data_IF_454199306219
#
_entry.id   IF_454199306219
#
_cell.length_a   1.000
_cell.length_b   1.000
_cell.length_c   1.000
_cell.angle_alpha   90.00
_cell.angle_beta   90.00
_cell.angle_gamma   90.00
#
_symmetry.space_group_name_H-M   'P 1'
#
loop_
_entity.id
_entity.type
_entity.pdbx_description
1 polymer ?
#
# COMPACT_ATOMS: atom_id res chain seq x y z
N UNK A 1 -68.31 24.06 -45.05
CA UNK A 1 -67.67 23.54 -46.00
C UNK A 1 -66.89 22.15 -44.77
N UNK A 2 -67.12 20.97 -45.34
CA UNK A 2 -67.55 19.56 -44.28
C UNK A 2 -66.15 18.67 -45.33
N UNK A 3 -65.75 17.55 -44.54
CA UNK A 3 -64.94 16.63 -44.95
C UNK A 3 -63.43 16.51 -44.09
N UNK A 4 -63.25 15.78 -43.49
CA UNK A 4 -63.20 14.02 -43.12
C UNK A 4 -62.17 13.23 -42.74
N UNK A 5 -62.14 12.66 -41.89
CA UNK A 5 -61.49 11.97 -40.72
C UNK A 5 -60.16 11.14 -41.37
N UNK A 6 -59.53 9.99 -40.71
CA UNK A 6 -58.32 9.79 -40.09
C UNK A 6 -57.29 9.00 -41.26
N UNK A 7 -56.38 8.84 -41.01
CA UNK A 7 -55.28 7.61 -41.47
C UNK A 7 -54.17 7.30 -40.51
N UNK A 8 -54.23 6.13 -39.65
CA UNK A 8 -53.21 5.49 -39.02
C UNK A 8 -51.88 5.08 -39.75
N UNK A 9 -50.60 5.65 -38.65
CA UNK A 9 -49.21 5.03 -38.58
C UNK A 9 -48.92 4.13 -37.63
N UNK A 10 -48.96 3.12 -37.18
CA UNK A 10 -48.39 2.81 -35.98
C UNK A 10 -47.01 2.02 -36.39
N UNK A 11 -45.71 2.52 -35.70
CA UNK A 11 -44.23 2.05 -35.93
C UNK A 11 -44.07 1.16 -34.61
N UNK A 12 -44.01 -0.32 -34.45
CA UNK A 12 -43.33 -0.56 -33.28
C UNK A 12 -41.49 0.00 -32.79
N UNK A 13 -41.43 0.34 -31.92
CA UNK A 13 -40.03 0.75 -31.38
C UNK A 13 -39.52 -0.29 -30.64
N UNK A 14 -38.69 -1.42 -31.49
CA UNK A 14 -38.35 -2.63 -30.96
C UNK A 14 -37.94 -2.44 -29.12
N UNK A 15 -37.36 -2.68 -27.93
CA UNK A 15 -36.94 -2.93 -27.02
C UNK A 15 -35.52 -3.65 -26.16
N UNK A 16 -34.40 -3.10 -26.73
CA UNK A 16 -33.29 -3.33 -26.74
C UNK A 16 -32.80 -3.63 -25.08
N UNK A 17 -32.27 -4.70 -24.62
CA UNK A 17 -32.11 -5.05 -23.20
C UNK A 17 -30.79 -4.27 -22.52
N UNK A 18 -30.32 -3.42 -22.19
CA UNK A 18 -29.09 -2.51 -21.34
C UNK A 18 -28.32 -3.72 -20.43
N UNK A 19 -27.45 -4.54 -20.69
CA UNK A 19 -26.86 -5.45 -19.82
C UNK A 19 -25.97 -4.79 -19.21
N UNK A 20 -26.19 -4.30 -17.99
CA UNK A 20 -25.55 -3.44 -16.50
C UNK A 20 -24.39 -4.90 -16.67
N UNK A 21 -22.86 -4.38 -17.18
CA UNK A 21 -21.95 -4.93 -16.36
C UNK A 21 -21.27 -4.49 -15.30
N UNK A 22 -21.37 -4.93 -14.44
CA UNK A 22 -20.72 -4.79 -12.69
C UNK A 22 -19.30 -4.69 -13.33
N UNK A 23 -18.24 -3.99 -13.50
CA UNK A 23 -17.13 -4.21 -13.22
C UNK A 23 -17.15 -3.93 -11.76
N UNK A 24 -15.89 -4.21 -11.02
CA UNK A 24 -15.67 -3.87 -9.47
C UNK A 24 -14.34 -3.04 -10.15
N UNK A 25 -14.59 -1.34 -9.92
CA UNK A 25 -13.73 -0.52 -9.97
C UNK A 25 -12.80 -0.39 -8.89
N UNK A 26 -12.08 -1.60 -8.59
CA UNK A 26 -10.44 -1.34 -8.24
C UNK A 26 -10.14 -0.21 -8.25
N UNK A 27 -9.81 0.70 -7.68
CA UNK A 27 -8.63 1.80 -7.41
C UNK A 27 -7.31 1.31 -7.36
N UNK A 28 -6.61 0.65 -8.30
CA UNK A 28 -4.91 0.15 -8.44
C UNK A 28 -4.84 1.91 -8.41
N UNK A 29 -4.37 2.41 -7.55
CA UNK A 29 -3.05 3.57 -7.44
C UNK A 29 -2.23 3.01 -8.59
N UNK A 30 -1.73 4.14 -9.45
CA UNK A 30 -0.39 3.76 -10.26
C UNK A 30 1.07 3.96 -8.96
N UNK A 31 1.07 2.77 -8.90
CA UNK A 31 2.58 2.73 -7.98
C UNK A 31 2.85 1.38 -7.60
N UNK A 32 2.32 1.04 -6.84
CA UNK A 32 2.05 -0.44 -6.25
C UNK A 32 2.40 -1.71 -6.84
N UNK A 33 3.69 -2.01 -7.13
CA UNK A 33 3.43 -3.60 -7.86
C UNK A 33 2.68 -4.84 -7.21
N UNK A 34 2.02 -5.18 -7.47
CA UNK A 34 1.67 -6.00 -6.82
C UNK A 34 2.26 -7.39 -6.08
N UNK A 35 1.84 -7.15 -4.44
CA UNK A 35 2.39 -8.46 -3.35
C UNK A 35 2.43 -9.65 -4.14
N UNK A 36 3.51 -10.65 -4.23
CA UNK A 36 3.83 -11.60 -4.22
C UNK A 36 2.72 -12.63 -3.14
N UNK A 37 2.60 -14.14 -3.38
CA UNK A 37 1.48 -14.59 -2.32
C UNK A 37 2.24 -14.82 -1.09
N UNK A 38 3.66 -14.86 -1.05
CA UNK A 38 3.95 -14.82 -0.13
C UNK A 38 4.59 -13.67 0.97
N UNK A 39 4.58 -12.17 0.01
CA UNK A 39 4.85 -10.98 0.66
C UNK A 39 3.54 -10.27 1.35
N UNK A 40 2.42 -10.57 0.49
CA UNK A 40 1.14 -11.07 1.20
C UNK A 40 0.42 -11.43 2.33
N UNK A 41 1.07 -12.97 2.78
CA UNK A 41 0.98 -13.42 3.87
C UNK A 41 1.88 -12.88 4.65
N UNK A 42 3.32 -12.14 4.51
CA UNK A 42 4.17 -12.09 5.09
C UNK A 42 3.58 -10.64 5.76
N UNK A 43 2.94 -9.88 5.27
CA UNK A 43 2.29 -8.51 5.43
C UNK A 43 1.30 -8.98 6.41
N UNK A 44 0.16 -9.73 6.19
CA UNK A 44 -1.06 -10.14 6.57
C UNK A 44 -0.57 -10.92 7.73
N UNK A 45 0.19 -11.55 7.95
CA UNK A 45 0.74 -11.70 9.52
C UNK A 45 1.59 -10.81 10.67
N UNK A 46 2.15 -10.29 9.95
CA UNK A 46 2.63 -8.80 10.57
C UNK A 46 1.26 -7.87 11.48
N UNK A 47 0.49 -7.72 10.14
CA UNK A 47 -0.23 -6.85 10.77
C UNK A 47 -1.89 -7.40 11.33
N UNK A 48 -1.96 -8.88 11.40
CA UNK A 48 -3.15 -9.37 11.90
C UNK A 48 -3.47 -8.98 13.16
N UNK A 49 -5.13 -8.85 13.76
CA UNK A 49 -5.26 -8.23 14.84
C UNK A 49 -5.32 -7.02 15.01
N UNK A 50 -4.62 -6.15 14.63
CA UNK A 50 -4.31 -4.92 14.14
C UNK A 50 -5.39 -3.94 13.29
N UNK A 51 -5.34 -3.03 13.95
CA UNK A 51 -6.16 -1.60 12.92
C UNK A 51 -5.65 -0.67 12.83
N UNK A 52 -5.55 -0.29 11.30
CA UNK A 52 -4.84 1.29 11.21
C UNK A 52 -5.40 2.01 11.81
N UNK A 53 -4.35 3.12 12.15
CA UNK A 53 -4.32 4.81 12.57
C UNK A 53 -4.24 5.46 11.66
N UNK A 54 -4.54 6.80 12.24
CA UNK A 54 -4.10 8.14 11.50
C UNK A 54 -2.34 7.71 10.57
N UNK A 55 -1.89 8.18 9.49
CA UNK A 55 -0.85 8.45 8.85
C UNK A 55 -0.04 9.45 9.76
N UNK A 56 1.29 9.18 9.94
CA UNK A 56 1.94 10.03 10.55
C UNK A 56 3.33 10.49 9.91
N UNK A 57 3.58 11.49 10.21
CA UNK A 57 5.25 11.99 9.61
C UNK A 57 6.33 11.17 9.85
N UNK A 58 6.64 10.79 11.18
CA UNK A 58 7.72 10.50 11.34
C UNK A 58 7.54 9.43 12.73
N UNK A 59 8.70 8.77 12.73
CA UNK A 59 8.47 7.09 13.38
C UNK A 59 8.85 8.13 14.81
N UNK A 60 8.15 7.52 16.07
CA UNK A 60 8.70 8.17 17.38
C UNK A 60 9.82 7.71 18.11
N UNK A 61 10.07 6.29 17.98
CA UNK A 61 10.97 5.16 18.05
C UNK A 61 11.21 4.24 17.11
N UNK A 62 12.63 4.90 16.35
CA UNK A 62 13.04 4.23 15.12
C UNK A 62 13.94 2.86 16.05
N UNK A 63 13.95 1.72 15.76
CA UNK A 63 14.78 0.53 15.98
C UNK A 63 15.02 0.23 15.06
N UNK A 64 16.31 -0.21 14.18
CA UNK A 64 16.70 -0.71 12.86
C UNK A 64 16.48 -2.45 13.49
N UNK A 65 16.34 -2.75 14.60
CA UNK A 65 16.13 -4.23 14.72
C UNK A 65 15.19 -4.70 14.60
N UNK A 66 14.06 -3.85 14.50
CA UNK A 66 12.34 -4.20 14.13
C UNK A 66 11.82 -3.96 13.01
N UNK A 67 12.92 -3.54 11.83
CA UNK A 67 12.31 -3.97 10.73
C UNK A 67 12.25 -4.83 9.76
N UNK A 68 10.88 -5.04 9.53
CA UNK A 68 10.36 -6.06 8.47
C UNK A 68 10.40 -5.68 7.11
N UNK A 69 11.13 -6.26 6.16
CA UNK A 69 11.53 -6.35 4.83
C UNK A 69 9.99 -6.99 4.21
N UNK A 70 8.87 -6.70 3.78
CA UNK A 70 7.73 -7.10 3.26
C UNK A 70 7.92 -7.35 1.62
N UNK A 71 7.79 -5.94 0.65
CA UNK A 71 8.07 -6.41 -0.74
C UNK A 71 9.45 -5.09 -0.92
N UNK A 72 9.73 -4.65 -1.87
CA UNK A 72 10.58 -3.46 -2.58
C UNK A 72 9.77 -2.12 -2.55
N UNK A 73 8.86 -1.98 -1.46
CA UNK A 73 8.02 -1.10 -1.36
C UNK A 73 7.36 -1.17 0.08
N UNK A 74 7.54 -2.21 0.95
CA UNK A 74 6.74 -1.90 2.21
C UNK A 74 7.64 -2.47 2.90
N UNK A 75 7.87 -1.52 4.02
CA UNK A 75 8.40 -1.56 5.06
C UNK A 75 7.34 -1.94 6.17
N UNK A 76 7.77 -2.96 7.27
CA UNK A 76 7.27 -2.88 8.95
C UNK A 76 8.07 -2.37 10.19
N UNK A 77 7.26 -1.41 11.23
CA UNK A 77 8.25 -1.13 11.82
C UNK A 77 7.90 -1.62 13.44
N UNK A 78 8.05 -2.81 13.72
CA UNK A 78 7.80 -3.84 14.96
C UNK A 78 8.06 -2.20 15.97
N UNK A 79 7.01 -2.41 16.85
CA UNK A 79 7.23 -1.58 18.37
C UNK A 79 6.46 -2.53 19.17
N UNK A 80 7.04 -3.25 19.98
CA UNK A 80 6.19 -4.28 20.61
C UNK A 80 5.21 -5.36 19.92
N UNK A 81 4.09 -6.15 20.65
CA UNK A 81 3.38 -7.45 20.27
C UNK A 81 2.31 -6.91 19.96
N UNK A 82 1.78 -5.12 20.48
CA UNK A 82 0.74 -4.59 19.89
C UNK A 82 0.40 -3.53 19.14
N UNK A 83 1.80 -3.03 18.45
CA UNK A 83 1.96 -1.69 17.48
C UNK A 83 3.14 -2.14 16.39
N UNK A 84 2.61 -2.01 15.44
CA UNK A 84 3.22 -2.29 14.14
C UNK A 84 2.99 -1.03 13.26
N UNK A 85 4.22 -0.04 12.51
CA UNK A 85 3.91 0.54 11.95
C UNK A 85 4.28 0.28 10.34
N UNK A 86 3.59 0.66 9.33
CA UNK A 86 3.41 0.25 8.19
C UNK A 86 4.22 1.43 7.21
N UNK A 87 5.15 1.65 6.80
CA UNK A 87 5.68 2.50 5.50
C UNK A 87 5.93 1.61 4.21
N UNK A 88 4.83 2.65 3.34
CA UNK A 88 5.01 2.49 1.96
C UNK A 88 5.49 3.27 1.38
N UNK A 89 6.72 2.95 0.46
CA UNK A 89 8.06 3.87 0.14
C UNK A 89 7.10 4.94 -1.03
N UNK A 90 7.78 5.95 -1.27
CA UNK A 90 7.26 6.89 -1.91
C UNK A 90 8.30 6.45 -3.57
N UNK A 91 8.85 5.20 -3.63
CA UNK A 91 9.40 4.44 -4.73
C UNK A 91 9.91 3.27 -4.77
N UNK A 92 9.46 2.70 -5.29
CA UNK A 92 10.48 0.81 -4.87
C UNK A 92 12.01 1.07 -5.39
N UNK A 93 12.24 0.32 -3.87
CA UNK A 93 13.47 0.02 -3.79
C UNK A 93 14.05 -1.50 -4.09
N UNK A 94 14.71 -1.42 -5.37
CA UNK A 94 15.29 -2.88 -5.57
C UNK A 94 15.88 -3.46 -4.72
N UNK A 95 15.45 -4.52 -4.79
CA UNK A 95 15.95 -5.52 -3.64
C UNK A 95 15.97 -5.62 -2.54
N UNK A 96 15.13 -4.31 -1.85
CA UNK A 96 14.43 -3.86 -0.16
C UNK A 96 14.14 -5.69 -0.02
N UNK A 97 13.50 -6.21 -0.81
CA UNK A 97 12.70 -7.50 -0.31
C UNK A 97 14.06 -8.51 0.34
N UNK A 98 15.02 -8.40 -0.25
CA UNK A 98 16.55 -9.22 -0.04
C UNK A 98 16.90 -9.32 0.89
N UNK A 99 16.79 -10.20 2.18
CA UNK A 99 17.01 -10.12 3.50
C UNK A 99 18.70 -10.07 3.61
N UNK A 100 19.51 -10.30 2.00
CA UNK A 100 21.38 -10.22 2.16
C UNK A 100 21.51 -8.78 2.31
N UNK A 101 20.65 -7.63 2.02
CA UNK A 101 21.62 -6.08 1.91
C UNK A 101 21.51 -5.80 2.94
N UNK A 102 22.55 -4.92 2.83
CA UNK A 102 22.33 -3.75 4.09
C UNK A 102 21.64 -2.84 4.04
N UNK A 103 20.71 -2.64 4.92
CA UNK A 103 19.99 -1.20 4.89
C UNK A 103 20.68 0.12 5.58
N UNK A 104 20.83 0.72 4.65
CA UNK A 104 21.55 2.39 5.18
C UNK A 104 21.05 3.17 5.09
N UNK A 105 20.18 3.89 6.22
CA UNK A 105 19.71 5.02 6.40
C UNK A 105 19.94 6.08 6.68
N UNK A 106 20.15 6.89 5.93
CA UNK A 106 20.22 8.28 6.43
C UNK A 106 19.50 9.74 7.35
N UNK A 107 19.41 9.79 8.52
CA UNK A 107 18.48 10.49 9.35
C UNK A 107 18.83 11.89 9.24
N UNK A 108 17.70 12.79 9.02
CA UNK A 108 18.46 14.00 9.29
C UNK A 108 18.05 14.82 10.06
N UNK A 109 17.78 14.09 11.22
CA UNK A 109 16.79 14.71 12.82
C UNK A 109 16.88 13.54 13.65
N UNK A 110 16.33 13.90 14.69
CA UNK A 110 16.46 12.81 15.99
C UNK A 110 15.25 11.60 15.74
N UNK A 111 14.55 11.15 14.43
CA UNK A 111 13.67 10.24 13.69
C UNK A 111 13.59 10.19 12.66
N UNK A 112 13.56 8.85 12.01
CA UNK A 112 12.94 8.50 10.72
C UNK A 112 11.93 9.31 9.92
N UNK A 113 11.47 10.12 9.64
CA UNK A 113 10.70 10.73 8.94
C UNK A 113 10.02 10.07 7.72
N UNK A 114 8.76 10.63 7.08
CA UNK A 114 8.64 10.63 5.88
C UNK A 114 9.42 11.90 4.63
N UNK A 115 9.98 11.36 3.58
CA UNK A 115 10.66 11.85 3.16
C UNK A 115 12.05 12.04 3.66
N UNK A 116 12.67 11.25 4.58
CA UNK A 116 13.85 10.58 4.56
C UNK A 116 14.44 9.47 3.59
N UNK A 117 15.68 9.45 3.25
CA UNK A 117 16.17 8.66 2.38
C UNK A 117 17.08 7.70 3.12
N UNK A 118 16.85 5.99 2.27
CA UNK A 118 17.82 5.53 2.62
C UNK A 118 18.57 4.64 1.26
N UNK A 119 19.57 3.72 1.03
CA UNK A 119 19.69 3.05 0.53
C UNK A 119 20.13 1.62 0.87
N UNK A 120 20.26 0.50 -0.23
CA UNK A 120 21.06 -0.51 0.39
C UNK A 120 22.14 -0.67 -0.43
N UNK A 121 23.33 -1.41 0.30
CA UNK A 121 24.10 -2.05 -0.22
C UNK A 121 24.26 -3.59 -0.26
N UNK A 122 24.95 -3.77 -1.39
CA UNK A 122 25.00 -5.30 -1.36
C UNK A 122 26.34 -6.01 -0.70
N UNK A 123 25.92 -7.03 0.26
CA UNK A 123 26.90 -7.45 1.19
C UNK A 123 27.77 -8.03 0.56
N UNK A 124 27.85 -8.57 -0.11
CA UNK A 124 29.36 -9.28 -1.04
C UNK A 124 30.20 -8.58 -1.94
N UNK A 125 29.39 -7.13 -2.61
CA UNK A 125 30.47 -6.50 -3.33
C UNK A 125 30.93 -5.58 -3.32
N UNK A 126 29.61 -4.68 -1.73
CA UNK A 126 29.73 -3.51 -1.13
C UNK A 126 29.13 -2.36 -1.88
N UNK A 127 28.75 -2.81 -3.17
CA UNK A 127 28.24 -1.73 -4.79
C UNK A 127 26.65 -1.74 -3.62
N UNK A 128 26.82 0.06 -3.80
CA UNK A 128 25.76 0.70 -3.20
C UNK A 128 24.08 0.99 -4.34
N UNK A 129 23.27 0.26 -3.85
CA UNK A 129 22.20 0.41 -4.84
C UNK A 129 21.48 2.07 -4.86
N UNK A 130 20.55 1.75 -5.45
CA UNK A 130 19.64 3.54 -5.41
C UNK A 130 19.27 4.14 -4.38
N UNK A 131 18.50 5.37 -4.43
CA UNK A 131 18.20 6.09 -3.22
C UNK A 131 16.39 5.55 -2.87
N UNK A 132 16.00 5.10 -2.38
CA UNK A 132 14.94 4.58 -1.49
C UNK A 132 14.61 6.01 -0.97
N UNK A 133 13.19 6.43 -0.82
CA UNK A 133 12.46 7.91 -0.06
C UNK A 133 11.44 6.76 1.20
N UNK A 134 11.44 7.24 2.00
CA UNK A 134 10.41 7.02 3.05
C UNK A 134 9.01 7.70 3.10
N UNK A 135 8.00 7.07 2.86
CA UNK A 135 6.98 7.72 3.11
C UNK A 135 5.79 7.63 4.51
N UNK A 136 4.72 8.50 4.03
CA UNK A 136 3.76 7.94 5.41
C UNK A 136 4.18 6.64 6.19
N UNK A 137 4.49 7.17 7.78
CA UNK A 137 3.77 5.54 8.46
C UNK A 137 2.33 5.51 9.33
N UNK A 138 2.00 4.46 8.54
CA UNK A 138 0.21 4.09 9.81
C UNK A 138 0.38 3.50 10.43
N UNK A 139 0.27 3.72 11.46
CA UNK A 139 0.24 2.38 12.36
C UNK A 139 -0.82 1.74 13.06
N UNK A 140 -0.59 0.77 12.94
CA UNK A 140 -1.36 -0.61 13.38
C UNK A 140 -1.41 -1.10 14.69
N UNK A 141 -2.46 -0.59 15.32
CA UNK A 141 -2.43 -1.17 16.74
C UNK A 141 -3.79 -2.12 17.20
N UNK A 142 -3.60 -3.12 18.54
CA UNK A 142 -4.04 -3.88 18.50
C UNK A 142 -5.72 -3.29 19.12
N UNK A 143 -6.51 -3.51 19.26
CA UNK A 143 -7.51 -3.07 19.77
C UNK A 143 -7.65 -2.67 21.55
N UNK A 144 -7.91 -1.95 21.99
CA UNK A 144 -7.93 -2.19 23.72
C UNK A 144 -8.88 -2.73 24.02
N UNK A 145 -8.29 -4.31 24.67
CA UNK A 145 -9.34 -5.43 25.12
C UNK A 145 -8.62 -6.44 24.93
N UNK A 146 -7.69 -6.62 23.79
CA UNK A 146 -7.12 -7.95 23.47
C UNK A 146 -5.54 -7.94 24.05
N UNK A 147 -5.63 -7.44 24.59
CA UNK A 147 -3.71 -7.32 26.22
C UNK A 147 -3.97 -9.10 26.62
N UNK A 148 -3.40 -9.70 25.67
CA UNK A 148 -3.09 -10.98 25.79
C UNK A 148 -1.50 -11.17 26.26
#
# INVERSE_FOLDING_TARGET
MATLNPMRAALLFAAAPLIASCAPAGTTEPGAAALTPKQAERLDKQLAGKVPGEPMRCLPNYRSNDTIRVSDSILLYRSGGNLVYRNDLKNSCPGLARDSDIMVVRQFGSSTCEGDFFHLVDRSSGIRGPTCVFGAFVPYRKPAGDAG
#
